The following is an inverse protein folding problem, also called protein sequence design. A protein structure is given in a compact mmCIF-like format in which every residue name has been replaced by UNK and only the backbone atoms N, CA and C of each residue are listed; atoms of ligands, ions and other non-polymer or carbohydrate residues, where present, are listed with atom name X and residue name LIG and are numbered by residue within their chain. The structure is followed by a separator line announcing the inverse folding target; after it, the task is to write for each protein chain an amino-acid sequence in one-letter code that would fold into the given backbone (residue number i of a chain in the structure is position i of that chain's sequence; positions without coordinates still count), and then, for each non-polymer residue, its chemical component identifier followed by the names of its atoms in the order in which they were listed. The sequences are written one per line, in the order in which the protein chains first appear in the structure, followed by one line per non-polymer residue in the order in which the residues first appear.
data_IF_123743040978
#
_entry.id   IF_123743040978
#
_cell.length_a   1.000
_cell.length_b   1.000
_cell.length_c   1.000
_cell.angle_alpha   90.00
_cell.angle_beta   90.00
_cell.angle_gamma   90.00
#
_symmetry.space_group_name_H-M   'P 1'
#
loop_
_entity.id
_entity.type
_entity.pdbx_description
1 polymer ?
#
# COMPACT_ATOMS: atom_id res chain seq x y z
N UNK A 1 -13.21 -31.32 -51.13
CA UNK A 1 -13.30 -30.63 -49.85
C UNK A 1 -13.54 -31.39 -48.77
N UNK A 2 -12.10 -30.84 -47.60
CA UNK A 2 -12.02 -32.57 -46.87
C UNK A 2 -12.23 -32.01 -45.31
N UNK A 3 -12.69 -32.62 -44.82
CA UNK A 3 -13.54 -31.85 -43.21
C UNK A 3 -11.96 -31.88 -42.36
N UNK A 4 -11.30 -32.12 -43.00
CA UNK A 4 -9.66 -31.92 -42.18
C UNK A 4 -9.25 -30.48 -42.06
N UNK A 5 -10.01 -29.35 -42.82
CA UNK A 5 -9.38 -28.42 -42.72
C UNK A 5 -10.22 -27.11 -41.84
N UNK A 6 -11.42 -27.47 -41.49
CA UNK A 6 -12.39 -26.87 -40.27
C UNK A 6 -11.29 -26.91 -39.06
N UNK A 7 -10.93 -27.97 -38.92
CA UNK A 7 -10.57 -27.85 -37.40
C UNK A 7 -9.42 -27.34 -36.86
N UNK A 8 -8.49 -27.03 -38.53
CA UNK A 8 -7.50 -25.97 -37.69
C UNK A 8 -7.42 -24.26 -37.82
N UNK A 9 -8.49 -23.83 -37.61
CA UNK A 9 -9.41 -22.34 -37.80
C UNK A 9 -10.01 -22.24 -36.40
N UNK A 10 -9.93 -23.16 -35.21
CA UNK A 10 -10.15 -23.00 -33.66
C UNK A 10 -9.74 -22.56 -32.78
N UNK A 11 -8.20 -22.58 -32.49
CA UNK A 11 -7.02 -22.29 -31.81
C UNK A 11 -6.78 -21.07 -32.44
N UNK A 12 -7.18 -20.05 -33.12
CA UNK A 12 -6.39 -18.69 -32.76
C UNK A 12 -7.58 -17.51 -32.72
N UNK A 13 -7.54 -17.87 -31.34
CA UNK A 13 -8.79 -17.02 -30.51
C UNK A 13 -8.37 -17.07 -29.18
N UNK A 14 -7.28 -16.14 -28.70
CA UNK A 14 -7.42 -15.66 -27.58
C UNK A 14 -5.46 -15.21 -27.44
N UNK A 15 -5.34 -14.34 -28.37
CA UNK A 15 -3.48 -13.88 -28.24
C UNK A 15 -3.92 -12.49 -28.42
N UNK A 16 -4.67 -11.70 -28.26
CA UNK A 16 -4.88 -10.24 -28.92
C UNK A 16 -4.80 -9.51 -27.41
N UNK A 17 -5.17 -10.02 -26.17
CA UNK A 17 -5.16 -8.93 -24.91
C UNK A 17 -3.91 -8.71 -24.13
N UNK A 18 -2.84 -9.36 -24.81
CA UNK A 18 -1.52 -9.10 -24.26
C UNK A 18 -0.83 -8.28 -24.73
N UNK A 19 -1.34 -7.66 -25.75
CA UNK A 19 -0.33 -6.40 -26.28
C UNK A 19 -0.61 -5.11 -25.91
N UNK A 20 -1.67 -4.57 -25.33
CA UNK A 20 -1.70 -3.33 -24.85
C UNK A 20 -1.67 -2.63 -23.39
N UNK A 21 -1.34 -3.63 -22.46
CA UNK A 21 -0.84 -3.41 -21.32
C UNK A 21 0.63 -2.90 -20.41
N UNK A 22 0.21 -2.38 -19.57
CA UNK A 22 1.44 -1.02 -19.43
C UNK A 22 1.87 -1.70 -17.88
N UNK A 23 3.20 -2.88 -17.91
CA UNK A 23 3.18 -3.58 -16.63
C UNK A 23 4.25 -2.72 -15.47
N UNK A 24 3.69 -3.21 -14.71
CA UNK A 24 4.29 -2.11 -13.23
C UNK A 24 5.64 -2.96 -13.33
N UNK A 25 6.68 -2.33 -12.38
CA UNK A 25 7.72 -2.37 -12.06
C UNK A 25 8.01 -3.86 -10.80
N UNK A 26 7.03 -3.46 -10.29
CA UNK A 26 6.21 -4.68 -8.92
C UNK A 26 5.21 -5.82 -9.25
N UNK A 27 4.45 -6.21 -8.86
CA UNK A 27 3.16 -7.15 -8.53
C UNK A 27 3.09 -6.44 -7.43
N UNK A 28 1.77 -5.97 -7.14
CA UNK A 28 1.34 -5.59 -5.75
C UNK A 28 -0.34 -6.29 -5.29
N UNK A 29 -0.51 -6.41 -4.18
CA UNK A 29 -1.46 -6.49 -3.45
C UNK A 29 -2.22 -5.82 -2.59
N UNK A 30 -3.57 -5.80 -2.98
CA UNK A 30 -4.49 -5.20 -1.90
C UNK A 30 -4.64 -5.78 -0.68
N UNK A 31 -4.90 -5.69 0.44
CA UNK A 31 -5.34 -5.98 1.63
C UNK A 31 -6.15 -5.20 2.20
N UNK A 32 -7.69 -6.12 2.81
CA UNK A 32 -8.41 -4.98 3.69
C UNK A 32 -8.39 -5.60 4.88
N UNK A 33 -8.59 -4.72 5.93
CA UNK A 33 -9.18 -5.24 7.29
C UNK A 33 -10.04 -4.33 8.09
N UNK A 34 -11.23 -4.86 8.55
CA UNK A 34 -12.23 -4.24 9.57
C UNK A 34 -12.19 -4.42 10.49
N UNK A 35 -12.46 -3.72 11.68
CA UNK A 35 -12.77 -4.34 13.05
C UNK A 35 -14.06 -3.35 14.08
N UNK A 36 -14.33 -4.24 14.72
CA UNK A 36 -15.64 -3.28 15.41
C UNK A 36 -14.84 -2.69 16.36
N UNK A 37 -15.64 -1.50 16.71
CA UNK A 37 -14.89 -0.63 18.35
C UNK A 37 -14.60 -1.61 19.40
N UNK A 38 -13.86 -1.82 20.10
CA UNK A 38 -13.66 -2.16 21.06
C UNK A 38 -13.24 -3.91 20.98
N UNK A 39 -13.04 -4.47 20.03
CA UNK A 39 -12.75 -6.08 19.23
C UNK A 39 -11.53 -5.92 19.64
N UNK A 40 -11.24 -6.90 20.39
CA UNK A 40 -9.30 -7.77 20.81
C UNK A 40 -8.95 -7.98 19.48
N UNK A 41 -7.60 -7.52 18.76
CA UNK A 41 -6.74 -8.50 17.70
C UNK A 41 -6.60 -9.80 18.27
N UNK A 42 -7.25 -10.60 18.32
CA UNK A 42 -6.20 -12.26 18.66
C UNK A 42 -4.87 -12.30 17.65
N UNK A 43 -5.66 -11.91 16.04
CA UNK A 43 -4.72 -12.23 15.00
C UNK A 43 -4.80 -11.74 14.26
N UNK A 44 -3.88 -10.72 14.19
CA UNK A 44 -3.55 -9.47 12.83
C UNK A 44 -3.60 -9.76 11.58
N UNK A 45 -2.23 -11.09 11.44
CA UNK A 45 -2.78 -11.36 10.28
C UNK A 45 -3.82 -12.12 9.68
N UNK A 46 -4.46 -13.25 10.40
CA UNK A 46 -6.06 -13.78 9.87
C UNK A 46 -6.94 -13.01 9.86
N UNK A 47 -6.87 -11.74 10.42
CA UNK A 47 -8.17 -10.91 9.92
C UNK A 47 -7.99 -9.80 8.83
N UNK A 48 -6.99 -9.80 8.22
CA UNK A 48 -6.97 -9.51 6.81
C UNK A 48 -7.09 -10.15 6.03
N UNK A 49 -8.03 -9.69 4.81
CA UNK A 49 -8.38 -9.95 3.67
C UNK A 49 -7.68 -10.01 2.41
N UNK A 50 -6.87 -10.86 2.02
CA UNK A 50 -6.49 -10.62 0.70
C UNK A 50 -7.62 -9.93 -0.60
N UNK A 51 -7.44 -8.67 -1.62
CA UNK A 51 -8.29 -8.44 -2.15
C UNK A 51 -8.25 -8.63 -3.20
N UNK A 52 -6.94 -8.56 -4.25
CA UNK A 52 -6.63 -8.54 -5.49
C UNK A 52 -4.96 -8.61 -5.83
N UNK A 53 -4.50 -9.59 -7.07
CA UNK A 53 -3.38 -8.87 -7.37
C UNK A 53 -2.95 -8.28 -8.32
N UNK A 54 -1.98 -7.18 -8.59
CA UNK A 54 -1.98 -6.74 -9.98
C UNK A 54 -0.69 -6.37 -10.30
N UNK A 55 -0.19 -6.27 -11.79
CA UNK A 55 1.24 -6.31 -12.07
C UNK A 55 1.27 -5.63 -13.18
N UNK A 56 -0.31 -5.10 -13.60
CA UNK A 56 -0.11 -3.55 -14.83
C UNK A 56 -0.85 -3.02 -14.53
N UNK A 57 -1.16 -1.52 -15.46
CA UNK A 57 -1.88 -0.35 -15.11
C UNK A 57 -3.15 -0.29 -15.07
N UNK A 58 -3.91 -1.63 -16.03
CA UNK A 58 -5.00 -1.89 -16.29
C UNK A 58 -5.39 -2.58 -15.33
N UNK A 59 -4.81 -3.97 -14.89
CA UNK A 59 -5.42 -4.37 -13.60
C UNK A 59 -5.47 -3.66 -12.24
N UNK A 60 -4.91 -2.55 -12.30
CA UNK A 60 -4.61 -1.99 -11.17
C UNK A 60 -5.75 -1.40 -11.39
N UNK A 61 -6.04 -0.82 -11.94
CA UNK A 61 -7.77 0.30 -12.35
C UNK A 61 -8.45 -1.03 -12.69
N UNK A 62 -8.67 -1.93 -12.78
CA UNK A 62 -9.61 -2.85 -12.88
C UNK A 62 -10.73 -3.74 -11.60
N UNK A 63 -9.18 -3.16 -10.58
CA UNK A 63 -8.71 -3.43 -9.21
C UNK A 63 -9.79 -1.73 -8.34
N UNK A 64 -8.78 -0.86 -8.60
CA UNK A 64 -9.39 0.73 -7.66
C UNK A 64 -10.35 0.64 -7.70
N UNK A 65 -10.75 1.15 -9.14
CA UNK A 65 -11.79 1.27 -9.52
C UNK A 65 -13.56 1.32 -8.74
N UNK A 66 -13.00 -0.53 -8.53
CA UNK A 66 -14.31 -0.94 -7.76
C UNK A 66 -14.41 -0.81 -5.96
N UNK A 67 -12.84 -0.30 -5.73
CA UNK A 67 -12.53 -0.36 -4.24
C UNK A 67 -13.93 0.70 -3.58
N UNK A 68 -13.90 0.36 -2.17
CA UNK A 68 -15.00 1.45 -1.85
C UNK A 68 -13.77 2.47 -1.56
N UNK A 69 -14.46 3.76 -1.13
CA UNK A 69 -13.55 5.26 -1.29
C UNK A 69 -13.33 5.07 -0.03
N UNK A 70 -12.36 5.47 0.36
CA UNK A 70 -11.93 5.85 1.79
C UNK A 70 -12.94 6.83 2.90
N UNK A 71 -13.20 7.54 2.10
CA UNK A 71 -14.49 8.35 2.73
C UNK A 71 -15.48 7.42 3.13
N UNK A 72 -15.76 6.34 2.42
CA UNK A 72 -16.96 5.66 2.92
C UNK A 72 -16.98 3.99 3.15
N UNK A 73 -15.85 4.18 3.99
CA UNK A 73 -15.35 2.98 5.00
C UNK A 73 -16.23 3.50 6.57
N UNK A 74 -16.11 2.11 6.97
CA UNK A 74 -16.55 1.87 8.00
C UNK A 74 -15.06 2.41 9.58
N UNK A 75 -15.50 3.11 10.51
CA UNK A 75 -14.34 3.43 11.19
C UNK A 75 -13.84 2.11 11.79
N UNK A 76 -12.22 2.28 11.84
CA UNK A 76 -11.55 1.12 12.41
C UNK A 76 -11.21 0.49 11.09
N UNK A 77 -11.24 1.36 9.92
CA UNK A 77 -11.01 -0.03 8.90
C UNK A 77 -9.39 0.67 8.55
N UNK A 78 -8.42 -0.54 7.34
CA UNK A 78 -7.23 -0.87 7.22
C UNK A 78 -7.21 -1.30 5.87
N UNK A 79 -6.71 -0.29 5.04
CA UNK A 79 -6.71 -0.56 3.12
C UNK A 79 -5.05 -0.87 3.44
N UNK A 80 -4.25 -1.75 3.17
CA UNK A 80 -2.33 -2.15 2.81
C UNK A 80 -2.63 -2.59 1.34
N UNK A 81 -1.76 -1.83 1.16
CA UNK A 81 -1.05 -2.20 -0.76
C UNK A 81 0.36 -2.27 -0.65
N UNK A 82 0.57 -4.12 -0.88
CA UNK A 82 2.07 -4.39 -0.06
C UNK A 82 2.83 -5.08 -1.49
N UNK A 83 3.94 -5.04 -2.13
CA UNK A 83 4.79 -5.96 -3.05
C UNK A 83 4.25 -7.39 -2.28
N UNK A 84 4.04 -8.20 -3.90
CA UNK A 84 3.83 -9.41 -3.65
C UNK A 84 5.03 -10.02 -2.85
N UNK A 85 4.71 -10.68 -1.99
CA UNK A 85 5.37 -11.58 -1.17
C UNK A 85 5.82 -11.20 0.08
N UNK A 86 5.34 -9.37 0.11
CA UNK A 86 5.72 -8.79 1.53
C UNK A 86 4.41 -8.94 2.40
N UNK A 87 4.77 -9.23 3.15
CA UNK A 87 3.13 -9.08 4.35
C UNK A 87 3.11 -8.05 5.10
N UNK A 88 1.90 -7.60 5.36
CA UNK A 88 1.69 -6.48 6.32
C UNK A 88 1.85 -6.46 7.50
N UNK A 89 3.05 -7.08 7.97
CA UNK A 89 2.98 -7.68 9.08
C UNK A 89 4.45 -7.50 9.45
N UNK A 90 4.88 -6.46 10.71
CA UNK A 90 6.50 -6.63 10.95
C UNK A 90 7.55 -7.32 11.04
N UNK A 91 6.48 -8.77 11.52
CA UNK A 91 7.11 -10.21 11.57
C UNK A 91 8.05 -10.34 10.07
N UNK A 92 7.43 -10.24 9.20
CA UNK A 92 7.66 -9.98 7.92
C UNK A 92 9.25 -10.33 7.16
N UNK A 93 9.94 -10.96 6.84
CA UNK A 93 11.31 -10.64 6.69
C UNK A 93 11.69 -9.81 6.17
N UNK A 94 10.91 -8.72 4.96
CA UNK A 94 11.25 -7.69 4.28
C UNK A 94 10.98 -6.13 4.98
N UNK A 95 10.25 -6.25 6.56
CA UNK A 95 9.88 -5.33 7.30
C UNK A 95 10.74 -5.38 8.58
N UNK A 96 11.36 -6.43 9.38
CA UNK A 96 11.76 -6.37 10.68
C UNK A 96 12.78 -5.70 11.26
N UNK A 97 13.86 -5.34 9.80
CA UNK A 97 14.33 -4.07 10.10
C UNK A 97 14.56 -2.87 8.86
N UNK A 98 13.03 -2.88 9.03
CA UNK A 98 12.87 -1.74 8.96
C UNK A 98 11.93 -0.82 9.69
N UNK A 99 10.92 0.58 8.83
CA UNK A 99 9.97 1.23 9.55
C UNK A 99 9.20 2.06 9.07
N UNK A 100 8.20 2.89 9.32
CA UNK A 100 7.53 3.54 8.48
C UNK A 100 7.36 5.46 9.00
N UNK A 101 7.32 5.37 7.78
CA UNK A 101 6.57 6.93 7.62
C UNK A 101 5.28 7.11 8.31
N UNK A 102 4.94 7.94 8.85
CA UNK A 102 3.24 8.19 9.30
C UNK A 102 3.06 9.75 9.38
N UNK A 103 1.57 9.82 8.67
CA UNK A 103 0.90 11.14 8.20
C UNK A 103 0.02 11.14 8.75
N UNK A 104 -0.85 12.28 9.85
CA UNK A 104 -1.93 12.10 10.20
C UNK A 104 -2.51 13.05 9.26
N UNK A 105 -3.51 12.34 8.87
CA UNK A 105 -4.69 13.63 8.28
C UNK A 105 -6.06 13.85 9.08
N UNK A 106 -6.32 15.01 8.57
CA UNK A 106 -8.25 15.83 9.45
C UNK A 106 -8.94 14.50 8.01
N UNK A 107 -10.10 14.59 9.01
CA UNK A 107 -11.14 13.74 8.03
C UNK A 107 -11.49 14.58 6.29
N UNK A 108 -11.88 13.86 6.00
CA UNK A 108 -12.37 14.18 4.34
C UNK A 108 -10.80 14.37 3.11
N UNK A 109 -9.64 14.10 4.05
CA UNK A 109 -8.98 14.13 3.06
C UNK A 109 -7.95 12.80 2.89
N UNK A 110 -8.27 11.94 3.70
CA UNK A 110 -7.70 10.09 3.37
C UNK A 110 -8.00 9.68 1.90
N UNK A 111 -9.38 9.89 1.12
CA UNK A 111 -9.56 9.14 -0.19
C UNK A 111 -8.29 10.13 -1.71
N UNK A 112 -8.25 11.13 -1.63
CA UNK A 112 -7.60 11.85 -2.12
C UNK A 112 -5.48 11.35 -2.07
N UNK A 113 -5.75 11.78 -0.73
CA UNK A 113 -3.71 11.20 -0.77
C UNK A 113 -3.40 9.97 -0.73
N UNK A 114 -4.75 8.99 -0.50
CA UNK A 114 -4.39 7.75 -0.62
C UNK A 114 -3.86 7.40 -2.25
N UNK A 115 -5.08 8.06 -2.79
CA UNK A 115 -4.99 7.75 -4.18
C UNK A 115 -3.76 7.89 -4.76
N UNK A 116 -3.43 9.50 -4.46
CA UNK A 116 -2.22 9.85 -4.87
C UNK A 116 -0.80 9.19 -4.20
N UNK A 117 -1.15 8.69 -2.72
CA UNK A 117 0.07 7.59 -2.59
C UNK A 117 0.33 6.87 -3.58
N UNK A 118 -0.41 6.02 -3.34
CA UNK A 118 -0.67 4.51 -4.05
C UNK A 118 -0.41 4.81 -5.93
N UNK A 119 -0.79 5.89 -6.38
CA UNK A 119 -0.31 5.70 -7.89
C UNK A 119 1.08 6.16 -7.69
N UNK A 120 2.04 7.14 -6.79
CA UNK A 120 3.40 7.63 -6.39
C UNK A 120 3.92 6.20 -6.24
N UNK A 121 3.51 5.66 -5.98
CA UNK A 121 4.34 3.98 -5.18
C UNK A 121 4.13 2.72 -6.61
N UNK A 122 3.29 3.08 -6.83
CA UNK A 122 3.10 2.22 -8.28
C UNK A 122 3.99 2.21 -9.66
N UNK A 123 3.80 3.61 -9.66
CA UNK A 123 4.78 4.27 -10.36
C UNK A 123 6.02 4.76 -10.35
N UNK A 124 6.19 3.96 -9.38
CA UNK A 124 7.85 4.20 -8.84
C UNK A 124 8.61 5.53 -8.48
N UNK A 125 7.91 6.23 -7.82
CA UNK A 125 7.93 7.86 -8.02
C UNK A 125 8.78 7.83 -6.25
N UNK A 126 9.12 7.14 -5.70
CA UNK A 126 10.27 7.18 -4.75
C UNK A 126 11.50 6.94 -5.17
N UNK A 127 11.98 6.42 -6.28
CA UNK A 127 13.14 6.22 -6.34
C UNK A 127 14.25 5.74 -5.44
N UNK A 128 14.04 4.91 -5.21
CA UNK A 128 14.67 4.30 -3.49
C UNK A 128 15.14 3.24 -3.56
N UNK A 129 15.50 2.52 -5.04
CA UNK A 129 15.42 1.00 -5.03
C UNK A 129 15.09 -0.01 -4.63
N UNK A 130 13.75 -0.38 -5.04
CA UNK A 130 12.80 -1.40 -4.10
C UNK A 130 12.67 -1.11 -2.62
N UNK A 131 13.15 0.07 -2.09
CA UNK A 131 13.23 -0.08 -0.70
C UNK A 131 11.71 0.10 0.10
N UNK A 132 11.00 0.22 -0.82
CA UNK A 132 9.32 0.66 -0.41
C UNK A 132 9.09 -0.69 -0.59
N UNK A 133 8.24 -1.28 1.02
CA UNK A 133 7.53 -2.66 1.09
C UNK A 133 5.77 -2.54 0.81
N UNK A 134 5.57 -1.19 0.92
CA UNK A 134 3.71 -1.45 1.23
C UNK A 134 3.87 0.37 1.90
N UNK A 135 2.19 0.36 1.64
CA UNK A 135 1.89 1.70 2.13
C UNK A 135 0.30 0.87 3.11
N UNK A 136 -0.19 1.76 3.99
CA UNK A 136 -1.48 1.39 4.75
C UNK A 136 -1.91 2.68 5.37
N UNK A 137 -3.52 2.61 5.37
CA UNK A 137 -4.20 3.83 5.49
C UNK A 137 -5.30 3.00 6.15
N UNK A 138 -5.61 4.19 7.49
CA UNK A 138 -6.00 3.31 8.36
C UNK A 138 -6.99 4.66 9.28
N UNK A 139 -8.45 4.12 8.75
CA UNK A 139 -9.47 4.81 9.20
C UNK A 139 -10.01 4.77 10.43
N UNK A 140 -9.51 6.13 11.26
CA UNK A 140 -10.39 5.83 13.00
C UNK A 140 -11.03 7.38 12.73
N UNK A 141 -11.72 7.46 13.81
CA UNK A 141 -12.83 8.27 15.06
C UNK A 141 -12.39 9.77 14.39
N UNK A 142 -10.91 10.51 14.89
CA UNK A 142 -10.83 11.59 14.93
C UNK A 142 -10.02 11.86 13.67
N UNK A 143 -9.04 10.97 13.62
CA UNK A 143 -7.75 11.58 11.94
C UNK A 143 -8.23 10.06 11.56
N UNK A 144 -7.70 10.46 10.32
CA UNK A 144 -6.96 9.16 9.17
C UNK A 144 -5.30 9.20 9.17
N UNK A 145 -5.28 7.73 8.86
CA UNK A 145 -3.07 7.68 8.94
C UNK A 145 -2.66 6.84 7.81
N UNK A 146 -1.69 7.74 7.32
CA UNK A 146 -1.62 7.12 6.11
C UNK A 146 -0.09 7.00 6.61
N UNK A 147 0.28 5.66 6.16
CA UNK A 147 2.00 5.02 6.72
C UNK A 147 2.19 4.22 4.89
N UNK A 148 3.61 4.61 5.12
CA UNK A 148 4.68 4.45 4.18
C UNK A 148 5.85 3.62 4.55
N UNK A 149 5.79 2.22 4.51
CA UNK A 149 6.91 1.25 5.52
C UNK A 149 8.02 0.90 4.65
N UNK A 150 8.98 0.62 5.17
CA UNK A 150 10.11 0.98 4.00
C UNK A 150 11.46 -0.32 4.54
N UNK A 151 12.02 -1.29 3.98
CA UNK A 151 13.05 -2.21 4.21
C UNK A 151 14.07 -2.02 5.29
N UNK A 152 14.75 -0.78 5.42
CA UNK A 152 16.13 -0.77 6.19
C UNK A 152 16.00 1.02 7.06
N UNK A 153 15.22 0.56 8.37
CA UNK A 153 14.74 1.91 9.28
C UNK A 153 16.81 2.53 9.42
N UNK A 154 17.78 1.74 9.03
CA UNK A 154 18.97 2.10 9.65
C UNK A 154 19.57 3.22 8.71
N UNK A 155 18.80 2.84 7.51
CA UNK A 155 19.31 4.00 6.25
C UNK A 155 18.65 5.15 6.32
N UNK A 156 19.36 6.29 6.51
CA UNK A 156 18.93 7.46 7.25
C UNK A 156 18.66 8.67 6.19
N UNK A 157 19.60 8.38 5.14
CA UNK A 157 19.44 9.17 3.66
C UNK A 157 18.19 8.87 3.11
N UNK A 158 18.29 7.59 2.93
CA UNK A 158 16.73 6.65 2.36
C UNK A 158 16.02 7.14 3.01
N UNK A 159 15.56 7.20 4.26
CA UNK A 159 14.73 7.34 5.08
C UNK A 159 14.18 8.63 4.99
N UNK A 160 15.05 10.06 4.79
CA UNK A 160 14.89 11.18 4.28
C UNK A 160 14.32 11.52 2.69
N UNK A 161 14.78 10.82 2.18
CA UNK A 161 14.32 10.76 0.48
C UNK A 161 12.67 10.25 0.55
N UNK A 162 12.72 9.27 1.11
CA UNK A 162 11.05 8.78 1.07
C UNK A 162 10.44 9.83 1.91
N UNK A 163 10.57 9.99 3.14
CA UNK A 163 10.08 11.57 3.51
C UNK A 163 9.87 12.69 2.46
N UNK A 164 10.48 13.35 2.11
CA UNK A 164 10.57 14.15 0.87
C UNK A 164 9.74 13.89 -0.14
N UNK A 165 9.72 12.77 -0.43
CA UNK A 165 8.99 11.68 -1.73
C UNK A 165 7.38 12.37 -1.07
N UNK A 166 7.09 11.74 0.28
CA UNK A 166 5.89 11.65 0.50
C UNK A 166 5.03 12.93 0.28
N UNK A 167 6.18 13.60 0.81
CA UNK A 167 5.69 15.45 0.96
C UNK A 167 5.52 16.22 -0.31
N UNK A 168 6.08 15.92 -1.18
CA UNK A 168 6.40 16.31 -2.93
C UNK A 168 5.26 15.54 -3.35
N UNK A 169 4.68 14.16 -3.51
CA UNK A 169 3.80 13.74 -4.23
C UNK A 169 2.31 13.57 -3.83
N UNK A 170 2.14 13.91 -2.04
CA UNK A 170 1.09 14.46 -1.41
C UNK A 170 0.74 16.28 -1.16
N UNK A 171 1.75 16.70 -2.09
CA UNK A 171 1.58 18.21 -2.11
C UNK A 171 1.13 18.19 -0.80
N UNK A 172 2.25 18.06 0.52
CA UNK A 172 1.83 18.33 1.35
C UNK A 172 1.76 19.56 2.41
N UNK A 173 1.53 20.41 3.27
CA UNK A 173 2.34 21.66 3.37
C UNK A 173 3.74 21.61 4.19
N UNK A 174 4.35 22.62 3.99
CA UNK A 174 5.69 22.46 4.80
C UNK A 174 5.72 22.05 5.95
N UNK A 175 4.64 22.56 7.11
CA UNK A 175 4.80 22.61 8.10
C UNK A 175 3.97 20.99 8.79
N UNK A 176 3.71 20.01 7.73
CA UNK A 176 3.04 19.15 8.35
C UNK A 176 4.22 18.13 8.74
N UNK A 177 3.67 18.11 9.82
CA UNK A 177 4.45 17.19 10.74
C UNK A 177 4.16 15.46 10.28
N UNK A 178 5.16 14.59 10.30
CA UNK A 178 5.57 13.45 10.15
C UNK A 178 6.21 12.75 11.24
N UNK A 179 5.80 11.56 11.36
CA UNK A 179 6.73 10.74 11.97
C UNK A 179 7.21 9.45 11.41
N UNK A 180 8.30 9.40 12.11
CA UNK A 180 8.70 7.48 11.62
C UNK A 180 8.87 6.64 12.88
N UNK A 181 8.68 5.47 12.58
CA UNK A 181 8.67 4.85 13.71
C UNK A 181 9.36 3.18 13.23
N UNK A 182 10.60 2.69 13.84
CA UNK A 182 10.68 1.22 13.26
C UNK A 182 10.20 0.18 13.97
N UNK A 183 9.84 -0.91 13.16
CA UNK A 183 9.39 -1.57 13.02
C UNK A 183 9.80 -2.66 14.67
N UNK A 184 10.77 -2.72 15.30
CA UNK A 184 11.11 -3.21 16.72
C UNK A 184 10.76 -2.26 17.54
N UNK A 185 10.67 -1.04 17.32
CA UNK A 185 10.22 -0.22 18.48
C UNK A 185 8.49 -0.19 18.44
N UNK A 186 7.74 -0.49 17.25
CA UNK A 186 6.61 -0.77 16.95
C UNK A 186 6.48 -2.23 18.10
N UNK A 187 7.15 -3.55 17.97
CA UNK A 187 7.24 -4.44 18.63
C UNK A 187 7.56 -4.26 19.97
N UNK A 188 8.46 -3.46 20.68
CA UNK A 188 8.55 -3.41 22.04
C UNK A 188 7.20 -2.54 22.88
N UNK A 189 6.70 -1.70 21.97
CA UNK A 189 5.60 -0.48 22.75
C UNK A 189 4.05 -1.82 22.36
N UNK A 190 4.15 -2.72 21.45
CA UNK A 190 2.56 -3.10 21.30
C UNK A 190 1.06 -2.39 20.31
N UNK A 191 2.71 -1.29 19.54
CA UNK A 191 1.70 -0.12 19.13
C UNK A 191 2.13 0.95 18.20
N UNK A 192 1.64 0.75 17.37
CA UNK A 192 1.80 1.29 16.02
C UNK A 192 2.25 2.77 15.59
N UNK A 193 1.40 4.21 17.12
CA UNK A 193 1.47 5.02 16.62
C UNK A 193 2.01 5.57 18.14
N UNK A 194 2.00 4.64 19.12
CA UNK A 194 3.11 5.57 20.21
C UNK A 194 4.14 5.90 19.98
N UNK A 195 5.02 6.71 21.13
CA UNK A 195 6.70 7.02 20.83
C UNK A 195 7.68 6.83 19.92
N UNK A 196 6.91 7.76 18.76
CA UNK A 196 7.13 7.84 16.98
C UNK A 196 8.20 9.09 17.57
N UNK A 197 9.29 8.94 16.52
CA UNK A 197 10.19 9.86 16.44
C UNK A 197 9.36 11.18 15.46
N UNK A 198 9.43 12.46 15.73
CA UNK A 198 8.85 13.75 15.25
C UNK A 198 9.32 14.61 14.42
N UNK A 199 9.33 14.37 13.41
CA UNK A 199 10.19 15.81 12.03
C UNK A 199 8.93 16.50 12.01
N UNK A 200 9.57 17.51 12.00
CA UNK A 200 8.89 18.75 11.48
C UNK A 200 9.30 19.41 9.82
#
# INVERSE_FOLDING_TARGET
MNASDEFTLSLQSNNTAQQNEHPLHYTWVFWFMHRLPKAKIKDYEGSMKRIASFSSIEEFWAVYSHLRRPSDLPNISDYHLFKMGVRPVWEDEANIHGGKWIVRLKKGLASRYWEQLVLAIIGEQFDVQGEICGAVLSIRSSEDIISVWNRTASNGRINLKIRDTIKKVLSLPQDTTMEYKTHNDSLKDNSSFCNTDVFR
#
